data_IF_943502989885
#
_entry.id   IF_943502989885
#
_cell.length_a   1.000
_cell.length_b   1.000
_cell.length_c   1.000
_cell.angle_alpha   90.00
_cell.angle_beta   90.00
_cell.angle_gamma   90.00
#
_symmetry.space_group_name_H-M   'P 1'
#
loop_
_entity.id
_entity.type
_entity.pdbx_description
1 polymer ?
#
# COMPACT_ATOMS: atom_id res chain seq x y z
N UNK A 1 12.71 0.68 17.43
CA UNK A 1 12.49 -0.45 16.50
C UNK A 1 11.53 -0.74 16.23
N UNK A 2 10.85 -1.03 14.62
CA UNK A 2 9.56 -0.93 14.28
C UNK A 2 9.79 -2.52 14.12
N UNK A 3 8.65 -3.35 14.57
CA UNK A 3 8.57 -5.17 14.66
C UNK A 3 7.92 -5.59 13.37
N UNK A 4 6.87 -4.60 13.15
CA UNK A 4 6.00 -4.81 11.70
C UNK A 4 5.17 -3.65 11.12
N UNK A 5 5.20 -3.64 10.02
CA UNK A 5 4.58 -2.51 9.47
C UNK A 5 3.42 -3.84 8.43
N UNK A 6 2.13 -3.35 8.27
CA UNK A 6 1.44 -4.38 7.62
C UNK A 6 0.50 -3.21 6.71
N UNK A 7 0.32 -3.30 5.18
CA UNK A 7 -0.53 -2.68 4.36
C UNK A 7 -1.77 -3.39 4.37
N UNK A 8 -3.38 -3.33 4.19
CA UNK A 8 -4.45 -3.75 3.47
C UNK A 8 -5.62 -2.45 2.74
N UNK A 9 -5.96 -2.86 1.66
CA UNK A 9 -6.79 -2.49 1.17
C UNK A 9 -7.99 -2.88 1.10
N UNK A 10 -9.29 -1.54 1.90
CA UNK A 10 -10.22 -2.39 1.86
C UNK A 10 -11.06 -2.89 0.93
N UNK A 11 -11.52 -4.27 0.82
CA UNK A 11 -12.31 -4.71 -0.14
C UNK A 11 -11.69 -5.84 -0.62
N UNK A 12 -10.56 -5.65 -0.61
CA UNK A 12 -9.10 -6.80 -1.27
C UNK A 12 -8.38 -7.36 0.06
N UNK A 13 -8.18 -6.97 0.69
CA UNK A 13 -7.37 -7.41 2.05
C UNK A 13 -6.23 -7.08 2.19
N UNK A 14 -5.22 -7.52 2.25
CA UNK A 14 -3.77 -8.33 2.30
C UNK A 14 -3.13 -8.13 1.20
N UNK A 15 -1.96 -6.94 1.66
CA UNK A 15 -1.21 -6.46 0.17
C UNK A 15 0.11 -6.92 0.66
N UNK A 16 0.68 -6.40 1.53
CA UNK A 16 2.04 -7.13 2.19
C UNK A 16 2.15 -6.85 3.81
N UNK A 17 3.18 -7.43 4.55
CA UNK A 17 4.07 -7.15 5.96
C UNK A 17 4.99 -7.32 5.40
N UNK A 18 5.85 -5.96 6.24
CA UNK A 18 7.11 -5.47 6.25
C UNK A 18 7.54 -6.00 7.91
N UNK A 19 9.01 -6.65 7.97
CA UNK A 19 9.07 -6.74 9.65
C UNK A 19 10.23 -6.65 10.15
N UNK A 20 11.15 -6.16 10.97
CA UNK A 20 12.04 -6.19 11.46
C UNK A 20 12.62 -4.85 10.93
N UNK A 21 11.99 -3.69 10.89
CA UNK A 21 12.64 -2.31 10.43
C UNK A 21 13.64 -1.91 11.64
N UNK A 22 14.39 -1.37 11.05
CA UNK A 22 15.39 -0.39 11.85
C UNK A 22 16.01 0.68 11.20
N UNK A 23 16.43 1.47 11.76
CA UNK A 23 17.28 2.91 11.07
C UNK A 23 17.81 2.12 9.54
N UNK A 24 18.87 0.79 10.41
CA UNK A 24 19.68 0.98 8.61
C UNK A 24 19.07 -0.16 7.83
N UNK A 25 17.43 -0.79 8.37
CA UNK A 25 16.70 -1.14 7.76
C UNK A 25 15.41 -0.61 7.27
N UNK A 26 15.13 0.40 6.43
CA UNK A 26 13.83 1.19 6.54
C UNK A 26 13.63 1.14 5.29
N UNK A 27 14.07 1.39 4.17
CA UNK A 27 13.70 1.12 2.71
C UNK A 27 13.23 -0.12 1.94
N UNK A 28 12.55 -0.69 2.05
CA UNK A 28 11.91 -1.91 1.09
C UNK A 28 11.39 -1.67 0.00
N UNK A 29 11.34 -2.90 -1.16
CA UNK A 29 10.67 -2.72 -2.12
C UNK A 29 10.56 -4.37 -2.64
N UNK A 30 9.31 -5.01 -1.15
CA UNK A 30 8.51 -6.49 -1.11
C UNK A 30 7.82 -6.40 -2.73
N UNK A 31 8.49 -7.80 -3.45
CA UNK A 31 7.09 -7.83 -4.47
C UNK A 31 5.71 -8.12 -4.42
N UNK A 32 4.95 -7.63 -4.97
CA UNK A 32 3.71 -7.47 -4.83
C UNK A 32 3.22 -8.46 -5.71
N UNK A 33 2.36 -9.40 -5.25
CA UNK A 33 1.88 -10.16 -6.40
C UNK A 33 1.20 -9.74 -7.36
N UNK A 34 1.08 -9.81 -8.87
CA UNK A 34 0.47 -9.15 -10.17
C UNK A 34 -1.11 -8.93 -9.84
N UNK A 35 -1.85 -10.09 -9.01
CA UNK A 35 -3.02 -10.45 -9.09
C UNK A 35 -3.45 -9.51 -8.05
N UNK A 36 -2.73 -9.20 -6.92
CA UNK A 36 -3.19 -8.23 -6.44
C UNK A 36 -3.08 -6.73 -6.41
N UNK A 37 -2.05 -6.26 -6.92
CA UNK A 37 -1.70 -5.19 -8.16
C UNK A 37 -2.95 -5.11 -9.08
N UNK A 38 -3.15 -5.74 -9.72
CA UNK A 38 -4.61 -6.25 -10.70
C UNK A 38 -5.99 -5.56 -9.75
N UNK A 39 -6.23 -6.18 -8.73
CA UNK A 39 -7.26 -6.06 -7.89
C UNK A 39 -7.28 -4.69 -7.05
N UNK A 40 -6.39 -3.93 -7.16
CA UNK A 40 -6.13 -2.77 -6.28
C UNK A 40 -6.23 -1.90 -7.32
N UNK A 41 -5.73 -1.85 -8.84
CA UNK A 41 -6.16 -0.95 -9.93
C UNK A 41 -7.51 -1.08 -10.26
N UNK A 42 -7.86 -2.30 -10.38
CA UNK A 42 -9.68 -2.80 -11.05
C UNK A 42 -10.65 -1.81 -10.07
N UNK A 43 -10.21 -1.62 -8.65
CA UNK A 43 -10.93 -1.39 -7.61
C UNK A 43 -11.00 0.02 -7.92
N UNK A 44 -9.67 0.67 -7.84
CA UNK A 44 -9.56 1.95 -8.11
C UNK A 44 -10.24 2.66 -9.38
N UNK A 45 -10.30 1.90 -10.74
CA UNK A 45 -10.64 2.21 -11.79
C UNK A 45 -11.89 2.29 -11.74
N UNK A 46 -12.88 1.65 -11.07
CA UNK A 46 -14.23 1.17 -10.92
C UNK A 46 -15.04 1.98 -9.81
N UNK A 47 -14.27 2.45 -8.55
CA UNK A 47 -15.03 3.57 -7.71
C UNK A 47 -14.27 4.59 -7.35
N UNK A 48 -13.04 4.77 -8.42
CA UNK A 48 -12.60 6.37 -8.09
C UNK A 48 -11.80 6.63 -6.78
N UNK A 49 -11.61 5.79 -5.79
CA UNK A 49 -10.99 5.39 -5.15
C UNK A 49 -10.89 4.14 -4.37
N UNK A 50 -9.47 4.38 -3.28
CA UNK A 50 -9.44 3.20 -2.63
C UNK A 50 -9.32 3.63 -1.42
N UNK A 51 -9.48 3.09 0.00
CA UNK A 51 -9.36 3.11 1.36
C UNK A 51 -8.10 2.21 1.79
N UNK A 52 -6.80 2.73 2.28
CA UNK A 52 -6.05 1.97 3.00
C UNK A 52 -5.96 2.12 4.60
N UNK A 53 -5.61 0.92 4.85
CA UNK A 53 -5.37 0.56 6.56
C UNK A 53 -4.10 0.90 6.55
N UNK A 54 -3.10 1.38 7.13
CA UNK A 54 -1.48 1.10 7.62
C UNK A 54 -1.57 0.73 8.94
N UNK A 55 -1.18 -0.29 9.78
CA UNK A 55 -1.12 -0.72 10.56
C UNK A 55 0.30 -1.56 11.15
N UNK A 56 0.65 -1.47 12.69
CA UNK A 56 1.88 -2.25 12.77
C UNK A 56 2.02 -1.99 14.42
N UNK A 57 3.62 -2.29 14.88
CA UNK A 57 3.94 -2.54 15.70
C UNK A 57 5.10 -1.98 16.32
N UNK A 58 5.29 -1.95 17.36
CA UNK A 58 6.79 -1.25 17.96
C UNK A 58 7.35 -1.39 19.38
N UNK A 59 8.12 -1.82 19.96
CA UNK A 59 8.52 -1.67 21.11
C UNK A 59 8.72 -0.20 21.79
N UNK A 60 8.41 0.92 20.98
CA UNK A 60 8.41 2.58 21.63
C UNK A 60 7.41 2.80 20.63
N UNK A 61 7.00 4.26 21.62
CA UNK A 61 6.15 5.53 20.68
C UNK A 61 6.31 5.52 19.12
N UNK A 62 5.29 5.20 18.87
CA UNK A 62 5.43 5.50 16.80
C UNK A 62 4.57 6.58 16.27
N UNK A 63 5.04 6.51 15.51
CA UNK A 63 4.72 7.79 14.33
C UNK A 63 4.68 7.43 13.09
N UNK A 64 3.15 7.07 12.73
CA UNK A 64 3.04 6.60 11.36
C UNK A 64 2.81 7.58 10.63
N UNK A 65 3.66 8.06 9.18
CA UNK A 65 3.19 8.80 8.15
C UNK A 65 3.08 8.53 6.83
N UNK A 66 1.61 7.93 6.45
CA UNK A 66 1.85 7.34 5.05
C UNK A 66 2.09 8.44 3.84
N UNK A 67 2.80 8.36 3.35
CA UNK A 67 2.76 9.03 1.87
C UNK A 67 2.19 8.05 0.59
N UNK A 68 1.07 8.74 0.27
CA UNK A 68 0.73 7.96 -1.27
C UNK A 68 1.27 8.51 -2.17
N UNK A 69 2.01 8.00 -3.10
CA UNK A 69 2.22 8.37 -4.57
C UNK A 69 1.44 7.40 -5.21
N UNK A 70 0.02 7.88 -5.50
CA UNK A 70 -0.56 7.74 -7.04
C UNK A 70 0.03 8.30 -8.04
N UNK A 71 0.74 7.45 -9.02
CA UNK A 71 1.26 7.38 -10.52
C UNK A 71 -0.24 7.31 -11.25
N UNK A 72 -1.21 8.49 -11.98
CA UNK A 72 -2.20 8.49 -12.41
C UNK A 72 -1.59 8.70 -14.08
N UNK A 73 -1.54 7.12 -14.67
CA UNK A 73 -1.97 7.31 -15.98
C UNK A 73 -3.27 7.54 -16.60
N UNK A 74 -3.07 8.91 -17.18
CA UNK A 74 -4.25 9.08 -17.52
C UNK A 74 -4.22 8.69 -19.04
N UNK A 75 -5.24 7.69 -19.23
CA UNK A 75 -5.87 7.06 -20.15
C UNK A 75 -6.86 7.97 -20.62
N UNK A 76 -6.87 9.01 -22.35
CA UNK A 76 -7.86 9.56 -22.47
C UNK A 76 -8.16 8.65 -23.10
N UNK A 77 -9.57 8.65 -23.08
CA UNK A 77 -10.32 7.85 -24.26
C UNK A 77 -11.69 9.07 -24.90
N UNK A 78 -11.30 9.37 -26.44
CA UNK A 78 -12.12 9.79 -27.00
C UNK A 78 -13.26 8.84 -26.89
N UNK A 79 -14.74 9.46 -26.55
CA UNK A 79 -15.42 8.44 -27.30
C UNK A 79 -16.03 9.06 -28.89
N UNK A 80 -15.82 8.23 -29.22
CA UNK A 80 -16.73 8.20 -30.95
C UNK A 80 -17.88 8.16 -30.71
#
# INVERSE_FOLDING_TARGET
>A
MINSVTLEVDGIGHILTLTNISATNNTFKPAIPQSLLDAVSNKFLKEEKITVTVYGSANSAMSISVGVSIEAGIIAYVLN
#
